data_IF_912639551570
#
_entry.id   IF_912639551570
#
_cell.length_a   1.000
_cell.length_b   1.000
_cell.length_c   1.000
_cell.angle_alpha   90.00
_cell.angle_beta   90.00
_cell.angle_gamma   90.00
#
_symmetry.space_group_name_H-M   'P 1'
#
loop_
_entity.id
_entity.type
_entity.pdbx_description
1 polymer ?
#
# COMPACT_ATOMS: atom_id res chain seq x y z
N UNK A 1 34.04 76.56 -20.86
CA UNK A 1 33.52 75.56 -20.09
C UNK A 1 32.66 75.69 -19.33
N UNK A 2 31.12 75.98 -19.24
CA UNK A 2 29.94 76.44 -18.82
C UNK A 2 29.93 75.31 -17.87
N UNK A 3 30.18 74.34 -17.07
CA UNK A 3 29.36 73.68 -16.03
C UNK A 3 28.28 73.97 -15.79
N UNK A 4 26.97 73.69 -16.44
CA UNK A 4 26.05 74.03 -15.74
C UNK A 4 25.70 72.92 -14.45
N UNK A 5 25.05 73.93 -12.99
CA UNK A 5 25.04 73.04 -12.23
C UNK A 5 23.64 72.62 -12.34
N UNK A 6 23.31 71.24 -11.98
CA UNK A 6 22.05 70.63 -12.26
C UNK A 6 20.89 71.21 -10.64
N UNK A 7 20.16 71.65 -11.54
CA UNK A 7 18.96 72.17 -10.26
C UNK A 7 17.86 71.20 -9.32
N UNK A 8 18.13 71.05 -8.41
CA UNK A 8 17.20 70.46 -7.26
C UNK A 8 16.18 69.50 -7.68
N UNK A 9 15.79 69.89 -8.54
CA UNK A 9 14.18 69.72 -9.46
C UNK A 9 14.77 68.56 -10.64
N UNK A 10 15.77 68.53 -11.12
CA UNK A 10 16.99 67.81 -12.04
C UNK A 10 17.22 66.64 -11.10
N UNK A 11 17.95 66.75 -9.90
CA UNK A 11 18.58 65.95 -9.17
C UNK A 11 17.29 64.77 -8.50
N UNK A 12 16.04 65.35 -8.04
CA UNK A 12 15.03 64.58 -7.81
C UNK A 12 14.13 63.73 -8.28
N UNK A 13 14.18 64.61 -9.78
CA UNK A 13 13.92 63.79 -10.96
C UNK A 13 14.50 62.78 -11.46
N UNK A 14 15.56 62.63 -11.59
CA UNK A 14 16.50 61.91 -11.60
C UNK A 14 16.80 60.74 -10.70
N UNK A 15 16.66 60.65 -9.57
CA UNK A 15 16.68 59.65 -8.34
C UNK A 15 15.68 59.19 -8.57
N UNK A 16 14.44 60.13 -8.73
CA UNK A 16 13.13 59.16 -8.79
C UNK A 16 12.75 58.10 -9.71
N UNK A 17 13.49 58.29 -11.08
CA UNK A 17 13.52 57.60 -12.23
C UNK A 17 14.45 56.55 -12.17
N UNK A 18 15.59 56.91 -11.45
CA UNK A 18 16.83 55.59 -11.32
C UNK A 18 15.95 54.76 -10.08
N UNK A 19 14.68 55.03 -9.02
CA UNK A 19 14.51 54.40 -8.05
C UNK A 19 13.29 53.39 -8.86
N UNK A 20 12.43 53.89 -9.62
CA UNK A 20 12.05 53.59 -10.39
C UNK A 20 12.36 52.46 -11.40
N UNK A 21 13.06 52.77 -12.29
CA UNK A 21 14.08 51.74 -13.44
C UNK A 21 14.30 50.64 -11.72
N UNK A 22 15.56 50.56 -11.07
CA UNK A 22 15.78 49.80 -9.90
C UNK A 22 14.60 49.07 -9.45
N UNK A 23 12.94 49.50 -9.39
CA UNK A 23 11.93 48.77 -8.48
C UNK A 23 11.93 48.00 -9.95
N UNK A 24 11.40 48.39 -10.97
CA UNK A 24 11.43 47.84 -12.28
C UNK A 24 11.93 46.24 -12.47
N UNK A 25 13.57 46.79 -12.40
CA UNK A 25 14.41 45.40 -13.00
C UNK A 25 14.01 44.45 -11.23
N UNK A 26 13.62 45.12 -10.24
CA UNK A 26 13.75 44.20 -9.28
C UNK A 26 12.54 42.81 -9.78
N UNK A 27 11.54 43.59 -9.72
CA UNK A 27 10.20 42.77 -10.44
C UNK A 27 10.69 41.78 -11.26
N UNK A 28 10.95 41.93 -12.45
CA UNK A 28 11.51 41.23 -13.58
C UNK A 28 12.65 39.92 -12.85
N UNK A 29 13.25 40.69 -12.03
CA UNK A 29 14.40 39.60 -11.48
C UNK A 29 13.49 38.84 -10.32
N UNK A 30 12.26 39.33 -9.27
CA UNK A 30 11.54 38.15 -8.79
C UNK A 30 10.39 37.09 -9.37
N UNK A 31 10.16 37.67 -10.66
CA UNK A 31 9.11 36.94 -11.10
C UNK A 31 10.44 36.19 -12.16
N UNK A 32 11.49 36.06 -13.02
CA UNK A 32 12.23 35.14 -13.33
C UNK A 32 12.92 34.17 -12.34
N UNK A 33 13.22 34.27 -11.14
CA UNK A 33 13.53 33.70 -10.00
C UNK A 33 12.60 32.91 -9.69
N UNK A 34 11.15 33.24 -9.61
CA UNK A 34 9.85 32.47 -9.17
C UNK A 34 9.99 31.42 -9.95
N UNK A 35 9.84 31.54 -11.55
CA UNK A 35 9.58 30.73 -12.90
C UNK A 35 10.92 29.42 -12.78
N UNK A 36 12.21 30.16 -12.34
CA UNK A 36 13.30 29.19 -12.05
C UNK A 36 13.26 28.06 -11.08
N UNK A 37 12.65 28.97 -10.07
CA UNK A 37 12.80 27.70 -8.65
C UNK A 37 11.69 26.65 -8.98
N UNK A 38 10.16 27.53 -9.48
CA UNK A 38 9.00 26.44 -9.76
C UNK A 38 9.39 25.06 -10.78
N UNK A 39 10.13 25.43 -11.93
CA UNK A 39 10.76 24.41 -12.91
C UNK A 39 11.76 23.57 -12.10
N UNK A 40 12.75 23.87 -11.30
CA UNK A 40 13.55 23.33 -10.07
C UNK A 40 12.65 22.17 -9.44
N UNK A 41 11.45 22.75 -9.43
CA UNK A 41 10.92 21.94 -8.78
C UNK A 41 10.30 20.98 -9.05
N UNK A 42 9.54 21.25 -9.90
CA UNK A 42 8.83 20.51 -11.26
C UNK A 42 10.19 19.38 -11.36
N UNK A 43 11.18 19.11 -11.48
CA UNK A 43 12.30 18.70 -12.18
C UNK A 43 12.58 17.58 -10.64
N UNK A 44 12.82 18.42 -9.90
CA UNK A 44 12.90 17.24 -8.66
C UNK A 44 12.05 16.30 -7.90
N UNK A 45 10.67 16.51 -8.28
CA UNK A 45 9.50 15.76 -7.88
C UNK A 45 9.53 14.71 -9.53
N UNK A 46 9.61 15.09 -10.43
CA UNK A 46 9.80 14.31 -11.92
C UNK A 46 10.87 13.40 -11.30
N UNK A 47 11.81 13.71 -10.90
CA UNK A 47 12.86 12.45 -10.31
C UNK A 47 12.50 11.62 -9.51
N UNK A 48 12.10 12.20 -8.26
CA UNK A 48 11.56 11.81 -7.05
C UNK A 48 10.66 10.47 -7.62
N UNK A 49 9.91 10.91 -7.97
CA UNK A 49 8.85 9.98 -8.94
C UNK A 49 8.92 8.82 -9.49
N UNK A 50 10.26 9.28 -10.56
CA UNK A 50 11.18 7.78 -11.22
C UNK A 50 11.93 7.04 -10.34
N UNK A 51 12.74 7.50 -9.40
CA UNK A 51 13.14 6.62 -8.33
C UNK A 51 12.15 5.61 -7.78
N UNK A 52 11.34 6.38 -7.36
CA UNK A 52 9.84 5.72 -6.75
C UNK A 52 9.54 4.62 -7.17
N UNK A 53 8.62 5.02 -8.34
CA UNK A 53 8.14 4.09 -9.64
C UNK A 53 9.43 2.82 -9.97
N UNK A 54 10.67 3.38 -9.86
CA UNK A 54 11.80 1.81 -10.34
C UNK A 54 12.00 1.07 -9.30
N UNK A 55 11.84 1.95 -7.79
CA UNK A 55 12.05 0.85 -6.46
C UNK A 55 10.62 -0.02 -6.86
N UNK A 56 9.22 0.60 -7.12
CA UNK A 56 8.45 -0.44 -7.17
C UNK A 56 8.38 -1.31 -7.83
N UNK A 57 8.88 -0.97 -9.34
CA UNK A 57 9.29 -1.97 -10.18
C UNK A 57 10.05 -3.05 -9.80
N UNK A 58 11.11 -2.67 -9.19
CA UNK A 58 11.90 -3.68 -9.04
C UNK A 58 11.39 -4.66 -8.07
N UNK A 59 10.89 -3.92 -6.78
CA UNK A 59 10.46 -5.06 -5.86
C UNK A 59 8.98 -6.22 -6.44
N UNK A 60 8.50 -5.57 -7.18
CA UNK A 60 7.09 -6.41 -8.05
C UNK A 60 8.01 -6.85 -8.90
N UNK A 61 9.05 -7.00 -9.52
CA UNK A 61 9.66 -7.61 -10.34
C UNK A 61 10.11 -9.25 -9.73
N UNK A 62 10.99 -8.69 -8.42
CA UNK A 62 10.82 -9.83 -7.32
C UNK A 62 9.99 -10.23 -6.62
N UNK A 63 8.87 -10.35 -7.04
CA UNK A 63 7.62 -10.75 -6.30
C UNK A 63 8.08 -12.67 -6.03
N UNK A 64 7.87 -13.35 -4.65
CA UNK A 64 8.38 -14.75 -4.97
C UNK A 64 6.95 -15.43 -4.89
N UNK A 65 6.20 -14.89 -4.17
CA UNK A 65 4.66 -15.47 -4.41
C UNK A 65 4.03 -16.19 -6.04
N UNK A 66 3.56 -17.47 -5.89
CA UNK A 66 2.34 -17.35 -7.44
C UNK A 66 1.33 -16.82 -7.15
N UNK A 67 1.04 -15.85 -8.09
CA UNK A 67 -0.45 -15.22 -7.73
C UNK A 67 -1.40 -15.85 -8.37
N UNK A 68 -1.69 -17.08 -7.75
CA UNK A 68 -2.83 -18.18 -7.86
C UNK A 68 -3.08 -18.25 -6.43
N UNK A 69 -4.46 -18.15 -6.28
CA UNK A 69 -5.08 -18.23 -4.70
C UNK A 69 -4.81 -19.55 -4.29
N UNK A 70 -4.67 -19.79 -2.81
CA UNK A 70 -4.78 -21.48 -2.59
C UNK A 70 -3.60 -22.48 -3.26
N UNK A 71 -2.75 -22.25 -3.83
CA UNK A 71 -1.82 -22.81 -4.51
C UNK A 71 -1.07 -23.88 -3.22
N UNK A 72 -0.87 -24.75 -3.45
CA UNK A 72 -0.58 -25.95 -2.62
C UNK A 72 0.53 -25.30 -1.65
N UNK A 73 0.80 -25.43 -0.20
CA UNK A 73 1.83 -24.96 0.41
C UNK A 73 3.16 -24.66 0.45
N UNK A 74 3.19 -24.05 -1.08
CA UNK A 74 4.62 -23.69 -1.70
C UNK A 74 5.60 -22.43 -0.32
N UNK A 75 6.55 -23.08 -0.54
CA UNK A 75 7.27 -21.93 0.27
C UNK A 75 7.62 -20.53 -0.18
N UNK A 76 6.99 -19.82 -0.82
CA UNK A 76 7.24 -19.20 -1.97
C UNK A 76 6.70 -17.66 -0.97
N UNK A 77 6.07 -17.57 -0.03
CA UNK A 77 5.48 -16.43 0.56
C UNK A 77 4.41 -15.94 0.41
N UNK A 78 3.92 -14.68 0.56
CA UNK A 78 2.73 -13.82 0.06
C UNK A 78 2.74 -12.84 -1.17
N UNK A 79 1.02 -12.36 -1.60
CA UNK A 79 1.03 -11.41 -1.42
C UNK A 79 0.02 -11.58 -1.14
N UNK A 80 -0.62 -9.61 -0.93
CA UNK A 80 -1.95 -9.51 -0.17
C UNK A 80 -1.92 -7.61 -0.81
N UNK A 81 -3.06 -7.63 -1.34
CA UNK A 81 -3.61 -6.25 -1.58
C UNK A 81 -4.75 -5.92 -0.88
N UNK A 82 -4.55 -4.91 0.00
CA UNK A 82 -5.50 -4.45 0.88
C UNK A 82 -6.60 -2.71 0.00
N UNK A 83 -7.74 -3.05 -0.24
CA UNK A 83 -8.46 -1.68 -0.89
C UNK A 83 -9.26 -1.12 0.32
N UNK A 84 -8.83 0.00 -0.16
CA UNK A 84 -9.26 0.65 1.28
C UNK A 84 -11.40 1.16 0.55
N UNK A 85 -12.11 1.94 1.38
CA UNK A 85 -13.45 2.25 0.81
C UNK A 85 -13.50 3.46 -0.31
N UNK A 86 -11.90 4.39 -0.31
CA UNK A 86 -11.58 5.10 -1.20
C UNK A 86 -12.09 4.88 -2.66
N UNK A 87 -12.16 5.55 -3.93
CA UNK A 87 -11.65 5.28 -5.06
C UNK A 87 -12.33 6.68 -5.75
N UNK A 88 -11.18 6.58 -6.77
CA UNK A 88 -11.87 7.79 -7.45
C UNK A 88 -13.30 8.69 -7.80
N UNK A 89 -13.91 7.96 -8.11
CA UNK A 89 -15.52 7.80 -7.96
C UNK A 89 -16.54 8.37 -6.53
N UNK A 90 -15.75 7.78 -5.46
CA UNK A 90 -16.33 8.19 -4.06
C UNK A 90 -15.79 9.67 -3.71
N UNK A 91 -14.30 9.56 -3.96
CA UNK A 91 -13.40 10.76 -3.76
C UNK A 91 -14.69 12.09 -4.64
N UNK A 92 -15.25 12.03 -6.11
CA UNK A 92 -15.73 13.11 -6.41
C UNK A 92 -17.38 12.86 -6.09
N UNK A 93 -17.87 11.96 -5.69
CA UNK A 93 -19.35 12.12 -5.52
C UNK A 93 -19.58 12.45 -4.24
N UNK A 94 -19.06 12.91 -2.71
CA UNK A 94 -18.54 13.12 -1.87
C UNK A 94 -18.39 14.96 -2.25
N UNK A 95 -17.77 15.55 -3.15
CA UNK A 95 -17.78 16.85 -3.51
C UNK A 95 -19.02 17.50 -3.95
N UNK A 96 -19.92 16.72 -4.96
CA UNK A 96 -21.34 17.00 -5.39
C UNK A 96 -21.87 17.11 -4.77
N UNK A 97 -22.34 16.06 -3.46
CA UNK A 97 -23.43 15.67 -2.74
C UNK A 97 -23.14 16.97 -1.35
N UNK A 98 -21.87 17.55 -1.18
CA UNK A 98 -21.55 18.37 -0.25
C UNK A 98 -21.26 18.04 1.73
N UNK A 99 -21.24 16.88 1.46
CA UNK A 99 -21.40 15.75 2.11
C UNK A 99 -19.68 15.75 2.87
N UNK A 100 -18.60 15.79 2.25
CA UNK A 100 -17.24 16.55 2.10
C UNK A 100 -17.33 17.28 2.70
N UNK A 101 -17.08 18.37 3.47
CA UNK A 101 -16.74 19.41 3.77
C UNK A 101 -15.76 20.36 3.17
N UNK A 102 -16.17 21.14 2.16
CA UNK A 102 -14.95 21.96 1.15
C UNK A 102 -14.01 22.81 2.51
N UNK A 103 -13.90 22.23 3.80
CA UNK A 103 -13.19 22.96 4.94
C UNK A 103 -12.05 22.00 4.99
N UNK A 104 -11.75 20.99 3.90
CA UNK A 104 -10.83 20.12 4.08
C UNK A 104 -10.37 20.54 2.03
N UNK A 105 -9.45 20.98 1.55
CA UNK A 105 -9.12 21.04 0.14
C UNK A 105 -9.04 19.54 -0.45
N UNK A 106 -10.21 18.89 -0.20
CA UNK A 106 -9.95 17.46 -0.96
C UNK A 106 -10.86 17.27 -2.48
N UNK A 107 -10.98 18.37 -3.16
CA UNK A 107 -11.46 18.52 -4.80
C UNK A 107 -10.11 17.49 -5.47
N UNK A 108 -8.76 17.89 -4.57
CA UNK A 108 -7.50 17.50 -5.21
C UNK A 108 -6.80 16.11 -4.94
N UNK A 109 -7.67 15.21 -3.92
CA UNK A 109 -7.07 14.25 -3.22
C UNK A 109 -7.93 12.70 -3.78
N UNK A 110 -7.25 12.37 -4.80
CA UNK A 110 -7.79 10.67 -5.49
C UNK A 110 -7.58 9.68 -3.86
N UNK A 111 -7.80 8.35 -4.64
CA UNK A 111 -7.46 7.18 -3.88
C UNK A 111 -6.73 6.93 -3.15
N UNK A 112 -6.67 6.47 -2.07
CA UNK A 112 -5.02 6.70 -1.22
C UNK A 112 -4.77 6.14 0.09
N UNK A 113 -5.85 5.08 0.10
CA UNK A 113 -6.19 4.04 1.55
C UNK A 113 -5.50 2.59 1.29
N UNK A 114 -4.81 2.36 -0.24
CA UNK A 114 -4.63 1.21 -0.37
C UNK A 114 -3.36 0.78 0.14
N UNK A 115 -2.85 -0.74 0.10
CA UNK A 115 -1.90 -1.05 0.82
C UNK A 115 -1.82 -2.19 0.15
N UNK A 116 -0.09 -2.31 -0.43
CA UNK A 116 0.40 -3.56 -0.73
C UNK A 116 1.16 -4.55 -0.04
N UNK A 117 0.90 -5.67 -0.03
CA UNK A 117 1.94 -5.96 1.01
C UNK A 117 2.25 -7.36 0.07
N UNK A 118 3.70 -8.01 -0.08
CA UNK A 118 4.31 -8.95 -0.63
C UNK A 118 5.88 -9.37 -0.56
N UNK A 119 6.33 -10.39 -0.29
CA UNK A 119 7.34 -10.81 -0.72
C UNK A 119 8.31 -10.92 -2.17
N UNK A 120 9.34 -10.14 -1.61
CA UNK A 120 10.42 -9.91 -2.89
C UNK A 120 11.84 -10.71 -2.57
N UNK A 121 12.15 -11.25 -4.14
CA UNK A 121 13.21 -11.53 -3.73
C UNK A 121 14.28 -10.77 -5.23
N UNK A 122 15.63 -10.68 -4.56
CA UNK A 122 16.52 -9.96 -5.18
C UNK A 122 18.09 -10.43 -5.55
N UNK A 123 18.23 -10.91 -6.35
CA UNK A 123 19.22 -12.32 -6.80
C UNK A 123 20.52 -11.32 -7.06
N UNK A 124 20.39 -9.71 -7.46
CA UNK A 124 21.66 -9.03 -8.11
C UNK A 124 22.38 -8.67 -6.61
N UNK A 125 21.87 -8.31 -5.99
CA UNK A 125 22.09 -7.69 -4.36
C UNK A 125 20.95 -7.88 -3.32
N UNK A 126 21.82 -8.00 -2.40
CA UNK A 126 20.84 -8.71 -0.92
C UNK A 126 19.98 -7.23 -0.28
N UNK A 127 18.95 -7.51 0.10
CA UNK A 127 18.33 -6.64 0.78
C UNK A 127 19.29 -6.22 2.07
N UNK A 128 19.71 -4.93 2.41
CA UNK A 128 20.38 -4.73 3.72
C UNK A 128 19.30 -4.35 4.66
N UNK A 129 19.37 -4.60 5.70
CA UNK A 129 18.44 -4.44 6.80
C UNK A 129 19.57 -3.95 8.46
N UNK A 130 19.07 -3.50 9.51
CA UNK A 130 20.18 -3.59 10.74
C UNK A 130 19.24 -4.54 11.89
N UNK A 131 19.71 -4.83 12.41
CA UNK A 131 19.28 -5.36 13.90
C UNK A 131 20.40 -5.08 15.27
N UNK A 132 19.78 -4.77 15.93
CA UNK A 132 20.67 -4.27 17.41
C UNK A 132 21.23 -5.46 18.02
N UNK A 133 22.54 -5.53 18.03
CA UNK A 133 23.79 -6.28 18.64
C UNK A 133 24.37 -6.00 20.07
N UNK A 134 24.42 -6.69 20.99
CA UNK A 134 25.32 -6.53 22.00
C UNK A 134 26.85 -6.62 21.92
N UNK A 135 27.66 -4.96 22.16
CA UNK A 135 29.19 -5.54 22.61
C UNK A 135 29.19 -6.24 23.92
N UNK A 136 30.43 -7.06 24.17
CA UNK A 136 30.37 -7.45 24.97
C UNK A 136 30.63 -6.96 26.32
N UNK A 137 30.94 -5.30 26.02
CA UNK A 137 30.35 -3.62 27.21
C UNK A 137 29.20 -3.46 27.49
N UNK A 138 28.05 -4.36 26.62
CA UNK A 138 26.59 -4.06 27.58
C UNK A 138 26.53 -2.56 26.64
N UNK A 139 27.14 -2.42 25.52
CA UNK A 139 26.60 -1.08 24.76
C UNK A 139 25.58 -1.90 23.42
N UNK A 140 24.65 -1.48 23.14
CA UNK A 140 23.68 -1.69 22.37
C UNK A 140 24.58 -1.21 20.68
N UNK A 141 25.16 -2.11 20.05
CA UNK A 141 25.73 -2.12 19.05
C UNK A 141 24.52 -2.16 17.71
N UNK A 142 24.56 -1.70 16.56
CA UNK A 142 23.86 -1.78 15.44
C UNK A 142 24.31 -2.77 13.94
N UNK A 143 24.41 -4.09 13.89
CA UNK A 143 24.60 -4.32 12.84
C UNK A 143 23.97 -4.15 11.69
N UNK A 144 25.10 -4.92 10.34
CA UNK A 144 24.45 -4.58 9.39
C UNK A 144 24.01 -6.30 8.57
N UNK A 145 22.76 -6.52 8.05
CA UNK A 145 22.25 -8.12 8.07
C UNK A 145 21.88 -7.82 6.34
N UNK A 146 22.05 -9.05 6.07
CA UNK A 146 21.27 -9.23 4.48
C UNK A 146 21.16 -10.42 4.31
N UNK A 147 20.00 -10.17 3.32
CA UNK A 147 19.13 -11.16 3.08
C UNK A 147 18.68 -10.72 1.36
N UNK A 148 18.68 -12.31 0.75
CA UNK A 148 18.41 -12.22 -0.50
C UNK A 148 16.77 -11.93 -0.88
N UNK A 149 16.00 -12.26 0.39
CA UNK A 149 14.58 -12.09 0.46
C UNK A 149 14.19 -10.75 1.67
N UNK A 150 13.16 -10.36 1.18
CA UNK A 150 12.35 -9.05 2.11
C UNK A 150 10.94 -9.57 2.09
N UNK A 151 10.36 -8.70 2.99
CA UNK A 151 9.05 -8.86 2.83
C UNK A 151 9.13 -7.35 2.83
N UNK A 152 7.99 -6.67 1.77
CA UNK A 152 7.97 -5.44 1.39
C UNK A 152 6.37 -4.73 1.72
N UNK A 153 6.44 -3.69 2.41
CA UNK A 153 4.97 -3.24 2.76
C UNK A 153 5.13 -1.83 2.23
N UNK A 154 3.94 -1.03 0.61
CA UNK A 154 3.59 0.11 0.54
C UNK A 154 2.35 0.46 1.04
N UNK A 155 2.40 1.43 1.61
CA UNK A 155 0.94 2.03 2.03
C UNK A 155 0.93 4.07 1.82
N UNK A 156 0.70 4.57 1.46
CA UNK A 156 -0.19 5.69 2.08
C UNK A 156 -0.73 6.62 3.87
N UNK A 157 0.02 7.59 4.36
CA UNK A 157 -0.37 7.89 5.28
C UNK A 157 -0.65 9.62 4.76
N UNK A 158 -2.11 10.29 6.05
CA UNK A 158 -2.01 11.70 5.83
C UNK A 158 -0.43 12.63 6.13
N UNK A 159 -0.24 13.41 5.62
CA UNK A 159 0.90 14.30 6.28
C UNK A 159 0.68 14.82 6.76
N UNK A 160 1.46 14.92 7.96
CA UNK A 160 1.32 15.60 9.09
C UNK A 160 1.17 17.55 8.84
N UNK A 161 0.02 18.15 9.29
CA UNK A 161 0.17 19.06 9.14
C UNK A 161 -0.07 19.88 7.71
N UNK A 162 -0.34 19.20 6.58
CA UNK A 162 -0.66 19.36 5.30
C UNK A 162 -2.25 20.05 5.46
N UNK A 163 -1.94 21.28 4.94
CA UNK A 163 -3.69 21.70 4.81
C UNK A 163 -3.89 22.26 3.19
N UNK A 164 -5.10 22.17 2.74
CA UNK A 164 -5.30 23.23 1.06
C UNK A 164 -4.07 22.73 0.20
N UNK A 165 -3.97 21.33 -0.48
CA UNK A 165 -5.07 20.18 -0.55
C UNK A 165 -4.31 19.57 0.42
N UNK A 166 -4.89 18.57 1.47
CA UNK A 166 -4.92 17.24 2.08
C UNK A 166 -3.52 16.42 1.30
N UNK A 167 -2.39 16.39 1.68
CA UNK A 167 -1.57 15.35 1.18
C UNK A 167 -1.36 14.30 1.72
N UNK A 168 -0.62 13.46 1.36
CA UNK A 168 -0.15 11.84 1.72
C UNK A 168 1.20 12.19 1.80
N UNK A 169 1.52 10.91 2.31
CA UNK A 169 3.51 10.45 2.15
C UNK A 169 3.41 9.03 1.79
N UNK A 170 3.28 8.26 0.93
CA UNK A 170 3.75 7.09 0.77
C UNK A 170 5.20 6.59 1.13
N UNK A 171 4.69 5.53 1.77
CA UNK A 171 5.98 4.74 2.95
C UNK A 171 6.58 3.66 2.14
N UNK A 172 7.53 2.88 2.09
CA UNK A 172 8.36 1.58 2.17
C UNK A 172 8.63 0.79 2.73
N UNK A 173 8.07 -0.07 4.00
CA UNK A 173 8.90 -0.76 4.97
C UNK A 173 9.39 -2.01 4.04
N UNK A 174 10.69 -2.75 4.44
CA UNK A 174 11.38 -3.36 4.33
C UNK A 174 12.18 -4.66 5.46
N UNK A 175 11.31 -5.51 5.67
CA UNK A 175 11.76 -6.24 6.50
C UNK A 175 12.85 -7.74 6.16
N UNK A 176 13.93 -7.54 6.53
CA UNK A 176 14.71 -9.11 5.95
C UNK A 176 14.03 -10.32 6.07
N UNK A 177 13.68 -11.32 5.28
CA UNK A 177 13.10 -12.69 5.70
C UNK A 177 14.53 -13.33 5.69
N UNK A 178 14.51 -14.16 6.75
CA UNK A 178 15.76 -14.94 7.12
C UNK A 178 15.72 -16.20 8.47
N UNK A 179 15.73 -17.21 8.16
CA UNK A 179 14.99 -18.45 9.20
C UNK A 179 15.67 -18.22 10.25
N UNK A 180 17.30 -17.82 10.13
CA UNK A 180 18.23 -17.75 11.11
C UNK A 180 18.91 -16.72 10.73
N UNK A 181 19.33 -15.63 12.54
CA UNK A 181 19.92 -14.57 12.25
C UNK A 181 21.26 -14.56 12.89
N UNK A 182 21.41 -15.24 13.62
CA UNK A 182 22.83 -15.52 14.35
C UNK A 182 23.77 -14.67 15.15
N UNK A 183 22.85 -13.79 15.14
CA UNK A 183 23.44 -12.69 16.14
C UNK A 183 22.28 -12.35 17.35
N UNK A 184 22.62 -11.53 18.24
CA UNK A 184 21.77 -10.97 19.13
C UNK A 184 20.59 -9.93 18.81
N UNK A 185 19.66 -10.11 19.13
CA UNK A 185 19.01 -10.49 20.28
C UNK A 185 18.65 -12.46 19.92
N UNK A 186 19.12 -12.75 18.89
CA UNK A 186 18.49 -14.22 17.72
C UNK A 186 19.82 -15.02 17.86
N UNK A 187 19.71 -15.59 19.16
CA UNK A 187 21.39 -16.07 19.41
C UNK A 187 20.83 -17.39 19.12
N UNK A 188 22.47 -18.04 19.59
CA UNK A 188 22.27 -20.29 19.05
C UNK A 188 21.70 -20.23 20.07
N UNK A 189 21.10 -21.33 20.03
CA UNK A 189 20.46 -22.40 20.88
C UNK A 189 18.34 -22.73 20.71
N UNK A 190 18.08 -21.29 20.35
CA UNK A 190 16.80 -21.20 20.17
C UNK A 190 16.65 -20.32 19.10
N UNK A 191 17.40 -19.17 18.78
CA UNK A 191 17.12 -18.14 17.58
C UNK A 191 15.65 -17.57 17.44
N UNK A 192 15.48 -17.04 19.25
CA UNK A 192 14.16 -15.99 19.46
C UNK A 192 14.59 -15.10 20.56
N UNK A 193 13.58 -14.20 20.43
CA UNK A 193 13.62 -12.92 21.36
C UNK A 193 12.42 -12.73 22.06
N UNK A 194 12.62 -12.48 23.32
CA UNK A 194 11.67 -12.17 24.20
C UNK A 194 10.64 -11.07 23.85
N UNK A 195 9.52 -11.12 23.66
CA UNK A 195 8.40 -9.94 23.46
C UNK A 195 8.10 -9.25 24.36
N UNK A 196 8.02 -8.77 24.53
CA UNK A 196 7.27 -6.97 25.40
C UNK A 196 6.38 -6.06 24.46
N UNK A 197 6.99 -5.26 24.25
CA UNK A 197 5.85 -4.68 22.65
C UNK A 197 6.04 -4.66 21.57
N UNK A 198 5.54 -4.40 20.22
CA UNK A 198 5.74 -4.44 18.61
C UNK A 198 6.41 -2.69 18.88
N UNK A 199 6.09 -2.02 19.61
CA UNK A 199 6.91 -0.42 19.94
C UNK A 199 8.15 -0.37 19.99
N UNK A 200 8.92 -1.69 21.15
CA UNK A 200 9.95 -1.95 21.58
C UNK A 200 10.67 -2.73 20.50
N UNK A 201 9.96 -3.26 19.69
CA UNK A 201 10.94 -3.97 18.35
C UNK A 201 11.16 -3.21 17.38
N UNK A 202 9.64 -2.56 16.73
CA UNK A 202 10.11 -2.17 15.73
C UNK A 202 10.59 -0.74 15.77
N UNK A 203 10.01 -0.17 16.61
CA UNK A 203 11.42 1.70 16.98
C UNK A 203 12.79 0.97 17.74
N UNK A 204 13.31 -0.21 17.50
CA UNK A 204 14.54 -0.19 17.55
C UNK A 204 14.79 -0.25 15.66
N UNK A 205 16.28 -0.62 15.63
CA UNK A 205 16.66 -0.57 14.23
C UNK A 205 16.71 -2.18 14.22
N UNK A 206 15.37 -2.44 13.83
CA UNK A 206 15.02 -3.97 13.51
C UNK A 206 14.30 -3.86 12.99
N UNK A 207 15.25 -4.54 10.95
CA UNK A 207 14.66 -4.76 9.87
C UNK A 207 14.39 -6.47 9.69
N UNK A 208 14.16 -7.61 10.64
CA UNK A 208 13.79 -8.64 10.91
C UNK A 208 12.27 -8.94 10.45
N UNK A 209 12.23 -9.56 9.76
CA UNK A 209 10.51 -10.01 9.46
C UNK A 209 10.29 -11.54 10.72
N UNK A 210 9.34 -10.99 11.51
CA UNK A 210 9.27 -12.54 12.90
C UNK A 210 7.65 -12.09 12.91
N UNK A 211 7.38 -13.49 13.28
CA UNK A 211 6.29 -13.44 13.95
C UNK A 211 6.05 -13.68 15.58
N UNK A 212 4.98 -13.81 15.95
CA UNK A 212 4.90 -14.02 17.79
C UNK A 212 3.94 -14.99 17.98
N UNK A 213 5.10 -15.65 19.02
CA UNK A 213 4.43 -17.00 19.53
C UNK A 213 4.48 -16.84 20.80
N UNK A 214 3.39 -16.49 21.98
CA UNK A 214 3.17 -16.25 22.92
C UNK A 214 4.08 -14.91 23.57
N UNK A 215 5.03 -14.89 24.23
CA UNK A 215 5.89 -14.31 24.89
C UNK A 215 7.43 -14.18 23.91
N UNK A 216 7.41 -14.71 22.44
CA UNK A 216 8.35 -14.95 22.25
C UNK A 216 7.95 -14.25 20.84
N UNK A 217 9.34 -14.05 20.48
CA UNK A 217 9.09 -13.79 18.63
C UNK A 217 10.42 -14.96 17.55
N UNK A 218 9.95 -14.97 16.52
CA UNK A 218 10.33 -15.64 16.15
C UNK A 218 10.94 -15.13 14.56
N UNK A 219 12.06 -15.46 14.00
CA UNK A 219 12.20 -14.47 12.51
C UNK A 219 11.81 -15.71 11.66
N UNK A 220 11.06 -14.92 10.36
CA UNK A 220 10.18 -15.72 9.67
C UNK A 220 11.04 -16.43 8.30
N UNK A 221 10.59 -17.38 8.00
CA UNK A 221 10.83 -17.92 6.45
C UNK A 221 10.40 -17.52 5.54
N UNK A 222 10.12 -17.78 4.18
CA UNK A 222 8.98 -17.97 3.52
C UNK A 222 8.29 -18.64 3.55
N UNK A 223 7.90 -19.56 4.06
CA UNK A 223 7.05 -20.89 4.33
C UNK A 223 5.89 -20.42 5.46
N UNK A 224 6.99 -20.08 6.21
CA UNK A 224 6.24 -19.22 7.17
C UNK A 224 5.31 -17.96 7.20
N UNK A 225 5.89 -16.90 5.92
CA UNK A 225 4.82 -16.02 5.30
C UNK A 225 3.92 -16.15 4.54
N UNK A 226 3.98 -17.63 4.03
CA UNK A 226 2.65 -17.92 3.32
C UNK A 226 1.52 -18.10 4.09
N UNK A 227 1.39 -17.90 5.08
CA UNK A 227 0.43 -17.97 6.36
C UNK A 227 0.18 -16.50 6.98
N UNK A 228 -1.12 -16.07 7.10
CA UNK A 228 -1.18 -14.79 6.89
C UNK A 228 -0.73 -13.92 8.19
N UNK A 229 -1.29 -15.05 9.76
CA UNK A 229 -0.86 -14.74 10.80
C UNK A 229 1.00 -14.75 11.10
N UNK A 230 1.81 -14.77 10.37
CA UNK A 230 3.30 -14.61 10.42
C UNK A 230 3.58 -13.55 9.61
N UNK A 231 2.28 -12.61 8.66
CA UNK A 231 2.88 -12.10 7.90
C UNK A 231 3.07 -10.39 9.01
N UNK A 232 3.41 -9.28 8.71
CA UNK A 232 3.95 -7.78 9.22
C UNK A 232 2.45 -7.52 9.36
N UNK A 233 1.75 -6.89 10.39
CA UNK A 233 0.49 -6.26 10.92
C UNK A 233 -0.72 -7.22 10.50
N UNK A 234 -0.49 -8.53 11.40
CA UNK A 234 -1.48 -9.64 10.57
C UNK A 234 -1.81 -10.13 12.27
N UNK A 235 -0.73 -9.48 13.22
CA UNK A 235 -0.96 -11.04 14.36
C UNK A 235 -0.54 -10.12 15.33
N UNK A 236 -1.30 -8.83 15.77
CA UNK A 236 -1.07 -8.04 17.13
C UNK A 236 -1.19 -9.24 18.83
N UNK A 237 -2.13 -10.13 18.64
CA UNK A 237 -2.31 -11.12 19.60
C UNK A 237 -1.79 -11.80 20.27
N UNK A 238 -0.42 -12.13 18.88
CA UNK A 238 0.61 -13.31 18.95
C UNK A 238 -0.24 -14.28 18.23
N UNK A 239 0.28 -15.82 17.95
CA UNK A 239 -0.29 -16.61 17.15
C UNK A 239 -1.02 -17.59 17.74
N UNK A 240 -2.48 -17.05 18.17
CA UNK A 240 -3.52 -17.93 19.36
C UNK A 240 -4.60 -18.57 18.22
N UNK A 241 -5.21 -19.34 18.41
CA UNK A 241 -6.27 -20.09 18.58
C UNK A 241 -7.84 -19.78 18.04
N UNK A 242 -8.12 -18.31 18.14
CA UNK A 242 -8.80 -17.86 17.68
C UNK A 242 -8.83 -16.48 17.07
N UNK A 243 -7.82 -16.31 16.45
CA UNK A 243 -7.17 -15.18 15.74
C UNK A 243 -7.72 -15.48 13.93
N UNK A 244 -8.54 -16.40 13.80
CA UNK A 244 -8.60 -16.78 12.12
C UNK A 244 -9.88 -15.44 11.87
N UNK A 245 -9.95 -14.53 10.73
CA UNK A 245 -8.72 -14.66 9.62
C UNK A 245 -7.20 -13.91 9.56
N UNK A 246 -7.23 -13.29 10.86
CA UNK A 246 -5.85 -12.92 11.22
C UNK A 246 -5.76 -11.57 10.51
N UNK A 247 -6.58 -10.45 11.24
CA UNK A 247 -6.80 -9.16 10.19
C UNK A 247 -5.78 -8.28 10.27
N UNK A 248 -5.49 -7.78 9.16
CA UNK A 248 -4.12 -6.04 8.85
C UNK A 248 -4.78 -5.33 10.26
N UNK A 249 -3.79 -4.78 10.85
CA UNK A 249 -4.03 -3.74 11.94
C UNK A 249 -3.87 -2.70 11.67
N UNK A 250 -3.33 -1.98 10.69
CA UNK A 250 -3.18 -0.69 10.51
C UNK A 250 -4.63 -0.03 9.29
N UNK A 251 -4.85 1.21 9.46
CA UNK A 251 -6.17 1.92 9.57
C UNK A 251 -7.56 0.98 9.78
N UNK A 252 -7.09 0.57 10.99
CA UNK A 252 -8.45 -0.27 11.64
C UNK A 252 -9.52 0.82 12.04
N UNK A 253 -9.91 2.02 12.00
CA UNK A 253 -10.21 3.02 11.70
C UNK A 253 -9.56 4.68 11.57
N UNK A 254 -9.55 5.60 10.69
CA UNK A 254 -10.60 6.03 9.71
C UNK A 254 -10.27 6.33 8.48
N UNK A 255 -10.62 6.14 7.40
CA UNK A 255 -10.86 6.30 5.90
C UNK A 255 -11.74 7.36 5.80
N UNK A 256 -12.12 7.97 6.96
CA UNK A 256 -13.13 9.19 6.56
C UNK A 256 -13.05 10.32 7.78
N UNK A 257 -12.98 10.09 9.07
CA UNK A 257 -12.28 10.65 9.65
C UNK A 257 -11.34 11.48 10.33
N UNK A 258 -10.91 12.87 9.72
CA UNK A 258 -10.10 13.50 10.13
C UNK A 258 -9.62 13.37 12.25
N UNK A 259 -9.74 12.76 12.53
CA UNK A 259 -9.57 12.39 13.78
C UNK A 259 -8.77 11.41 14.19
N UNK A 260 -7.79 11.09 14.87
CA UNK A 260 -6.62 10.98 15.54
C UNK A 260 -6.57 9.12 15.46
N UNK A 261 -6.24 8.56 14.51
CA UNK A 261 -5.92 7.01 15.00
C UNK A 261 -5.21 7.08 15.94
N UNK A 262 -6.10 7.06 16.95
CA UNK A 262 -6.22 6.10 18.35
C UNK A 262 -5.96 4.96 18.35
N UNK A 263 -4.84 4.19 18.19
CA UNK A 263 -4.31 2.37 18.12
C UNK A 263 -4.14 2.24 19.65
N UNK A 264 -5.03 1.29 19.89
CA UNK A 264 -4.93 0.37 21.43
C UNK A 264 -3.24 0.27 21.83
N UNK A 265 -2.76 0.59 22.78
CA UNK A 265 -1.17 0.53 23.30
C UNK A 265 -0.66 -0.87 22.67
N UNK A 266 -1.77 -2.35 22.49
CA UNK A 266 -1.09 -3.30 21.87
C UNK A 266 -0.42 -3.40 20.43
N UNK A 267 -1.12 -2.31 19.43
CA UNK A 267 -0.54 -2.04 18.41
C UNK A 267 0.50 -1.20 18.42
N UNK A 268 1.35 -0.40 19.36
CA UNK A 268 2.20 0.68 19.28
C UNK A 268 3.32 0.00 18.45
N UNK A 269 3.87 0.82 17.73
CA UNK A 269 4.96 0.02 16.49
C UNK A 269 4.42 -0.81 15.51
N UNK A 270 3.48 -1.48 15.36
CA UNK A 270 3.54 -2.34 14.24
C UNK A 270 2.70 -1.10 13.01
N UNK A 271 2.17 -0.02 13.87
CA UNK A 271 1.52 1.33 12.90
C UNK A 271 2.17 2.55 12.79
N UNK A 272 2.08 3.04 12.06
CA UNK A 272 2.65 4.27 11.95
C UNK A 272 2.12 5.70 11.99
N UNK A 273 1.86 6.12 13.12
CA UNK A 273 1.06 6.75 14.15
C UNK A 273 1.97 7.77 14.48
N UNK A 274 1.57 9.54 15.19
CA UNK A 274 2.12 10.71 15.42
C UNK A 274 3.31 10.08 16.69
N UNK A 275 3.08 8.80 17.41
CA UNK A 275 3.88 8.39 18.61
C UNK A 275 5.54 7.39 17.88
N UNK A 276 5.04 7.13 16.42
CA UNK A 276 6.12 6.25 16.03
C UNK A 276 7.54 7.00 15.87
N UNK A 277 8.71 6.40 15.65
CA UNK A 277 9.69 7.06 15.73
C UNK A 277 10.50 6.75 14.58
N UNK A 278 9.38 6.31 13.44
CA UNK A 278 9.51 5.96 11.80
C UNK A 278 11.06 5.26 11.51
N UNK A 279 11.44 4.37 12.66
CA UNK A 279 13.17 3.98 12.64
C UNK A 279 12.45 2.41 11.73
N UNK A 280 13.49 2.25 10.53
CA UNK A 280 13.14 1.28 9.51
C UNK A 280 12.33 1.72 8.38
N UNK A 281 11.49 2.86 8.55
CA UNK A 281 11.23 2.81 6.78
C UNK A 281 11.21 3.61 6.11
N UNK A 282 11.30 3.43 4.95
CA UNK A 282 12.00 4.65 4.18
C UNK A 282 10.38 5.61 3.40
N UNK A 283 10.75 6.85 3.42
CA UNK A 283 9.47 7.96 3.11
C UNK A 283 10.18 7.68 1.49
N UNK A 284 9.38 7.72 1.02
CA UNK A 284 9.63 7.01 -0.81
C UNK A 284 9.26 8.00 -1.30
N UNK A 285 7.82 9.02 -1.20
CA UNK A 285 7.19 10.07 -1.74
C UNK A 285 6.55 11.22 -0.57
N UNK A 286 6.77 12.30 -0.52
CA UNK A 286 5.99 13.38 0.09
C UNK A 286 4.97 13.78 -0.46
N UNK A 287 3.74 14.79 -0.65
CA UNK A 287 2.64 15.30 -1.33
C UNK A 287 1.91 14.62 -2.06
N UNK A 288 1.79 13.55 -1.86
CA UNK A 288 0.99 12.65 -2.91
C UNK A 288 -0.21 12.86 -2.46
N UNK A 289 -0.99 13.28 -3.41
CA UNK A 289 -2.93 13.04 -3.59
C UNK A 289 -3.18 11.69 -3.64
N UNK A 290 -2.81 11.10 -4.34
CA UNK A 290 -3.41 9.57 -4.39
C UNK A 290 -2.37 8.70 -4.31
N UNK A 291 -2.43 7.19 -3.93
CA UNK A 291 -1.74 5.94 -4.05
C UNK A 291 -3.09 5.09 -4.55
N UNK A 292 -2.81 4.06 -5.67
CA UNK A 292 -4.00 3.71 -5.76
C UNK A 292 -3.85 2.77 -6.78
N UNK A 293 -4.17 1.11 -6.08
CA UNK A 293 -3.89 0.03 -6.42
C UNK A 293 -4.72 -1.10 -7.46
N UNK A 294 -4.47 -1.40 -8.38
CA UNK A 294 -5.40 -1.48 -9.48
C UNK A 294 -5.09 -2.74 -10.10
N UNK A 295 -5.91 -4.10 -9.68
CA UNK A 295 -6.15 -5.02 -10.11
C UNK A 295 -6.31 -6.00 -11.38
N UNK A 296 -6.26 -6.41 -12.66
CA UNK A 296 -6.34 -6.96 -14.12
C UNK A 296 -7.57 -7.49 -14.12
N UNK A 297 -8.79 -7.35 -13.93
CA UNK A 297 -10.02 -7.89 -14.37
C UNK A 297 -10.51 -8.51 -15.99
N UNK A 298 -10.11 -9.17 -16.85
CA UNK A 298 -10.32 -9.45 -17.77
C UNK A 298 -11.70 -9.44 -18.19
N UNK A 299 -12.49 -9.77 -16.91
CA UNK A 299 -14.02 -9.54 -17.39
C UNK A 299 -14.40 -8.23 -17.00
N UNK A 300 -13.91 -7.10 -16.43
CA UNK A 300 -14.25 -6.04 -16.21
C UNK A 300 -15.06 -5.64 -17.24
N UNK A 301 -15.78 -5.04 -17.50
CA UNK A 301 -16.68 -4.14 -18.51
C UNK A 301 -16.06 -2.93 -19.04
N UNK A 302 -15.30 -2.42 -20.03
CA UNK A 302 -15.10 -1.01 -19.98
C UNK A 302 -16.36 -0.68 -20.96
N UNK A 303 -16.82 0.42 -19.91
CA UNK A 303 -18.28 1.24 -20.55
C UNK A 303 -17.73 2.75 -21.59
N UNK A 304 -18.70 3.53 -22.18
CA UNK A 304 -18.64 4.69 -22.64
C UNK A 304 -19.04 5.56 -21.79
N UNK A 305 -18.35 6.68 -21.20
CA UNK A 305 -18.97 7.79 -20.43
C UNK A 305 -19.92 8.72 -21.86
N UNK A 306 -20.53 9.57 -21.27
CA UNK A 306 -21.08 10.89 -22.06
C UNK A 306 -19.88 11.34 -22.80
N UNK A 307 -20.11 11.51 -24.15
CA UNK A 307 -19.50 11.89 -25.08
C UNK A 307 -18.20 11.09 -25.46
N UNK A 308 -18.34 9.67 -25.24
CA UNK A 308 -17.52 8.68 -26.07
C UNK A 308 -16.57 8.39 -25.72
N UNK A 309 -15.77 8.67 -24.56
CA UNK A 309 -14.78 8.31 -23.84
C UNK A 309 -14.78 6.90 -23.01
N UNK A 310 -13.47 5.72 -23.23
CA UNK A 310 -13.65 4.67 -22.40
C UNK A 310 -13.00 5.02 -21.24
N UNK A 311 -14.32 4.48 -20.24
CA UNK A 311 -14.14 4.48 -18.39
C UNK A 311 -14.55 2.61 -17.94
N UNK A 312 -13.91 2.66 -17.06
CA UNK A 312 -13.79 1.31 -15.95
C UNK A 312 -14.48 1.56 -15.10
N UNK A 313 -14.64 0.53 -14.18
CA UNK A 313 -15.65 0.63 -12.86
C UNK A 313 -14.53 1.33 -11.97
N UNK A 314 -15.03 2.09 -10.54
CA UNK A 314 -14.37 3.23 -10.32
C UNK A 314 -14.14 4.23 -10.88
N UNK A 315 -14.03 4.97 -12.51
CA UNK A 315 -13.99 6.09 -12.87
C UNK A 315 -15.24 6.88 -12.83
N UNK A 316 -14.96 8.16 -12.50
CA UNK A 316 -16.25 9.26 -12.93
C UNK A 316 -17.11 8.58 -14.20
N UNK A 317 -17.74 8.61 -14.35
CA UNK A 317 -18.89 8.51 -14.90
C UNK A 317 -19.43 6.93 -16.17
N UNK A 318 -18.71 6.11 -15.25
CA UNK A 318 -18.73 4.59 -15.66
C UNK A 318 -20.57 4.36 -15.69
N UNK A 319 -20.63 3.92 -16.48
CA UNK A 319 -22.06 3.44 -17.19
C UNK A 319 -22.51 2.56 -16.54
N UNK A 320 -22.26 1.50 -15.94
CA UNK A 320 -22.85 -0.03 -15.75
C UNK A 320 -21.97 -1.29 -16.49
N UNK A 321 -22.67 -2.26 -16.59
CA UNK A 321 -22.53 -3.45 -17.41
C UNK A 321 -22.51 -3.31 -18.95
N UNK A 322 -22.77 -2.35 -19.33
CA UNK A 322 -23.26 -2.03 -20.48
C UNK A 322 -21.79 -1.47 -21.22
N UNK A 323 -21.03 -2.22 -21.55
CA UNK A 323 -19.34 -2.59 -22.08
C UNK A 323 -19.58 -2.64 -23.60
N UNK A 324 -18.69 -1.64 -24.08
CA UNK A 324 -17.99 -2.04 -25.77
C UNK A 324 -16.58 -2.95 -25.81
N UNK A 325 -16.02 -3.11 -24.84
CA UNK A 325 -14.75 -3.96 -24.38
C UNK A 325 -14.91 -5.27 -23.12
N UNK A 326 -14.35 -5.84 -23.21
CA UNK A 326 -13.70 -6.69 -21.76
C UNK A 326 -12.10 -6.10 -21.35
N UNK A 327 -11.80 -6.61 -19.95
CA UNK A 327 -10.44 -6.62 -19.24
C UNK A 327 -10.13 -5.34 -19.19
N UNK A 328 -9.71 -4.70 -17.44
CA UNK A 328 -9.16 -3.26 -17.36
C UNK A 328 -8.62 -3.57 -15.85
N UNK A 329 -8.07 -2.32 -15.95
CA UNK A 329 -7.62 -2.67 -14.60
C UNK A 329 -8.50 -1.68 -13.42
N UNK A 330 -9.05 -2.63 -12.38
CA UNK A 330 -9.97 -1.92 -11.57
C UNK A 330 -9.58 -2.26 -10.26
N UNK A 331 -10.57 -1.52 -9.28
CA UNK A 331 -10.28 -1.44 -8.25
C UNK A 331 -10.99 -2.69 -7.55
N UNK A 332 -10.24 -3.42 -6.48
CA UNK A 332 -11.00 -4.78 -5.65
C UNK A 332 -11.92 -4.65 -5.21
N UNK A 333 -12.67 -5.74 -5.43
CA UNK A 333 -14.34 -5.50 -5.07
C UNK A 333 -15.33 -4.02 -5.64
N UNK A 334 -14.75 -3.55 -6.93
CA UNK A 334 -15.75 -3.13 -7.89
C UNK A 334 -17.03 -3.52 -7.82
N UNK A 335 -18.15 -2.70 -7.71
CA UNK A 335 -19.59 -2.87 -7.90
C UNK A 335 -19.85 -3.45 -8.89
N UNK A 336 -19.46 -3.91 -10.02
CA UNK A 336 -19.82 -4.70 -11.41
C UNK A 336 -19.59 -5.97 -11.70
N UNK A 337 -20.62 -6.87 -11.31
CA UNK A 337 -20.37 -8.26 -11.44
C UNK A 337 -20.58 -8.53 -13.04
N UNK A 338 -21.00 -8.15 -13.95
CA UNK A 338 -21.58 -8.57 -15.43
C UNK A 338 -21.10 -7.89 -16.00
N UNK A 339 -20.17 -8.15 -17.17
CA UNK A 339 -20.03 -7.38 -18.17
C UNK A 339 -21.06 -7.88 -19.48
N UNK A 340 -21.99 -6.89 -19.94
CA UNK A 340 -22.62 -7.19 -20.77
C UNK A 340 -22.42 -8.48 -22.54
N UNK A 341 -21.04 -7.68 -22.78
CA UNK A 341 -20.54 -8.60 -24.00
C UNK A 341 -19.89 -9.46 -23.14
N UNK A 342 -19.40 -10.03 -22.66
CA UNK A 342 -19.43 -11.50 -21.82
C UNK A 342 -20.28 -12.01 -20.21
N UNK A 343 -21.71 -12.23 -20.93
CA UNK A 343 -22.69 -12.37 -19.50
C UNK A 343 -22.60 -13.86 -18.81
N UNK A 344 -21.77 -14.66 -19.31
CA UNK A 344 -21.51 -16.02 -18.69
C UNK A 344 -19.97 -15.95 -18.18
N UNK A 345 -19.34 -14.97 -18.37
CA UNK A 345 -17.89 -14.93 -17.86
C UNK A 345 -17.94 -14.03 -16.36
N UNK A 346 -18.30 -14.39 -15.14
CA UNK A 346 -17.84 -13.60 -14.02
C UNK A 346 -16.64 -12.32 -13.85
N UNK A 347 -17.11 -11.28 -13.02
CA UNK A 347 -15.93 -10.27 -12.79
C UNK A 347 -15.69 -11.25 -11.38
N UNK A 348 -14.14 -11.48 -11.55
CA UNK A 348 -12.78 -11.91 -10.99
C UNK A 348 -12.87 -11.22 -9.31
N UNK A 349 -13.02 -10.27 -9.81
CA UNK A 349 -12.43 -9.42 -8.57
C UNK A 349 -13.51 -8.34 -8.16
N UNK A 350 -14.66 -8.42 -8.77
CA UNK A 350 -15.86 -7.64 -8.22
C UNK A 350 -16.73 -8.39 -6.98
N UNK A 351 -17.36 -7.07 -6.29
CA UNK A 351 -18.13 -7.55 -5.26
C UNK A 351 -16.91 -8.03 -3.93
N UNK A 352 -17.79 -8.73 -2.92
CA UNK A 352 -17.06 -8.37 -1.93
C UNK A 352 -16.53 -9.61 -1.03
N UNK A 353 -16.21 -10.51 -2.00
CA UNK A 353 -15.29 -11.67 -1.58
C UNK A 353 -16.13 -12.76 -0.99
N UNK A 354 -15.41 -14.12 -1.03
CA UNK A 354 -16.08 -14.89 -0.55
C UNK A 354 -15.84 -15.21 1.23
N UNK A 355 -16.85 -15.19 1.74
CA UNK A 355 -17.66 -15.40 3.29
C UNK A 355 -16.55 -16.36 4.15
N UNK A 356 -15.97 -17.52 3.40
CA UNK A 356 -15.02 -18.57 4.21
C UNK A 356 -13.91 -18.18 4.58
N UNK A 357 -13.13 -16.84 3.73
CA UNK A 357 -12.12 -16.46 4.07
C UNK A 357 -11.80 -16.03 5.38
N UNK A 358 -13.56 -15.15 6.25
CA UNK A 358 -13.69 -14.65 6.61
C UNK A 358 -13.20 -13.02 6.85
N UNK A 359 -12.66 -12.81 5.65
CA UNK A 359 -12.42 -11.46 5.10
C UNK A 359 -13.79 -10.57 4.01
N UNK A 360 -14.65 -11.16 3.76
CA UNK A 360 -15.81 -10.80 3.39
C UNK A 360 -15.77 -9.24 3.61
N UNK A 361 -16.21 -8.16 2.62
CA UNK A 361 -16.61 -7.02 3.36
C UNK A 361 -17.85 -6.68 3.34
N UNK A 362 -18.36 -6.34 4.62
CA UNK A 362 -19.61 -6.49 5.58
C UNK A 362 -20.98 -5.02 4.19
N UNK A 363 -19.82 -4.55 3.47
CA UNK A 363 -20.57 -3.28 3.04
C UNK A 363 -19.73 -2.76 1.98
N UNK A 364 -19.83 -1.37 1.10
CA UNK A 364 -19.39 -0.92 0.23
C UNK A 364 -18.39 0.22 0.68
N UNK A 365 -18.09 0.35 2.02
CA UNK A 365 -17.34 1.07 2.79
C UNK A 365 -16.48 0.47 3.61
N UNK A 366 -16.40 -0.91 3.41
CA UNK A 366 -15.76 -1.80 4.18
C UNK A 366 -14.04 -2.24 3.26
N UNK A 367 -13.56 -2.87 3.87
CA UNK A 367 -11.85 -3.14 2.87
C UNK A 367 -12.12 -4.20 2.30
N UNK A 368 -11.80 -4.42 1.15
CA UNK A 368 -11.89 -5.15 0.37
C UNK A 368 -9.99 -6.36 0.18
N UNK A 369 -9.69 -7.63 0.15
CA UNK A 369 -8.55 -7.87 0.77
C UNK A 369 -8.36 -8.93 -0.27
N UNK A 370 -7.30 -8.62 -1.33
CA UNK A 370 -7.03 -10.03 -2.55
C UNK A 370 -5.63 -10.43 -1.56
N UNK A 371 -5.52 -11.85 -1.10
CA UNK A 371 -4.65 -12.85 -0.57
C UNK A 371 -4.46 -14.06 -1.40
N UNK A 372 -2.77 -14.33 -1.92
CA UNK A 372 -2.42 -15.53 -1.99
C UNK A 372 -3.24 -16.87 -1.50
N UNK A 373 -3.45 -16.78 -0.18
CA UNK A 373 -4.27 -17.46 0.47
C UNK A 373 -3.47 -18.80 0.99
N UNK A 374 -3.55 -19.51 1.61
CA UNK A 374 -3.13 -20.56 2.07
C UNK A 374 -3.50 -22.04 2.52
N UNK A 375 -3.18 -22.86 1.91
CA UNK A 375 -3.64 -24.65 1.52
C UNK A 375 -3.73 -24.77 3.34
N UNK A 376 -2.68 -24.19 4.20
CA UNK A 376 -2.43 -24.39 5.80
C UNK A 376 -4.24 -24.31 6.23
N UNK A 377 -4.71 -23.73 6.11
CA UNK A 377 -5.80 -23.57 6.84
C UNK A 377 -6.82 -25.16 6.90
N UNK A 378 -6.62 -25.63 5.60
CA UNK A 378 -7.17 -27.44 5.76
C UNK A 378 -6.33 -28.20 6.00
N UNK A 379 -5.73 -28.07 6.61
CA UNK A 379 -4.98 -29.17 7.20
C UNK A 379 -4.36 -28.56 8.78
N UNK A 380 -5.21 -27.88 9.51
CA UNK A 380 -5.27 -27.08 10.95
C UNK A 380 -5.35 -27.54 11.70
N UNK A 381 -6.87 -29.16 11.87
CA UNK A 381 -7.49 -29.36 13.04
C UNK A 381 -7.57 -28.92 13.35
N UNK A 382 -8.81 -27.82 12.98
CA UNK A 382 -10.04 -26.76 13.34
C UNK A 382 -10.85 -27.16 12.34
N UNK A 383 -12.12 -26.47 12.98
CA UNK A 383 -13.20 -26.04 12.00
C UNK A 383 -13.86 -25.11 12.16
N UNK A 384 -13.27 -24.42 11.11
CA UNK A 384 -13.49 -22.50 10.66
C UNK A 384 -14.68 -22.58 10.58
N UNK A 385 -15.69 -23.08 9.31
CA UNK A 385 -16.80 -23.16 9.11
C UNK A 385 -17.84 -23.43 10.10
N UNK A 386 -17.69 -24.33 11.51
CA UNK A 386 -18.43 -24.38 12.75
C UNK A 386 -19.67 -25.57 12.08
N UNK A 387 -19.30 -26.42 11.13
CA UNK A 387 -20.04 -27.72 10.70
C UNK A 387 -20.14 -28.73 11.76
N UNK A 388 -18.72 -28.89 12.75
CA UNK A 388 -18.09 -29.82 13.23
C UNK A 388 -17.17 -31.12 12.65
N UNK A 389 -16.99 -30.99 11.48
CA UNK A 389 -15.65 -31.79 10.56
C UNK A 389 -14.58 -31.00 10.70
N UNK A 390 -13.65 -31.22 10.47
CA UNK A 390 -12.33 -30.76 10.21
C UNK A 390 -11.27 -31.23 9.22
N UNK A 391 -11.09 -30.81 8.71
CA UNK A 391 -9.60 -30.36 7.66
C UNK A 391 -10.68 -31.41 6.08
N UNK A 392 -11.57 -31.21 5.71
CA UNK A 392 -12.46 -32.08 5.26
C UNK A 392 -11.98 -32.14 3.61
N UNK A 393 -11.37 -30.77 3.08
CA UNK A 393 -11.04 -31.00 1.98
C UNK A 393 -9.46 -31.65 1.35
N UNK A 394 -9.14 -32.53 2.36
CA UNK A 394 -7.77 -33.11 2.16
C UNK A 394 -7.86 -34.55 3.06
N UNK A 395 -9.17 -34.97 2.96
CA UNK A 395 -9.36 -36.40 4.06
C UNK A 395 -9.44 -37.67 2.87
N UNK A 396 -9.38 -37.60 1.53
CA UNK A 396 -9.53 -38.45 0.66
C UNK A 396 -10.77 -38.62 0.80
N UNK A 397 -11.96 -38.55 1.04
CA UNK A 397 -13.49 -38.75 1.22
C UNK A 397 -14.52 -37.67 0.51
N UNK A 398 -15.66 -38.45 -0.08
CA UNK A 398 -16.58 -37.70 -0.68
C UNK A 398 -17.46 -37.35 0.66
N UNK A 399 -17.23 -36.71 1.67
CA UNK A 399 -18.20 -35.98 2.36
C UNK A 399 -19.40 -35.33 2.21
N UNK A 400 -19.40 -34.87 1.41
CA UNK A 400 -20.99 -34.26 0.80
C UNK A 400 -22.24 -35.04 -0.26
N UNK A 401 -21.04 -36.37 -0.38
CA UNK A 401 -21.61 -37.20 -1.48
C UNK A 401 -22.29 -36.65 -2.62
N UNK A 402 -21.44 -35.87 -3.35
CA UNK A 402 -21.25 -35.51 -4.35
C UNK A 402 -20.72 -36.57 -5.83
N UNK A 403 -20.35 -37.18 -4.94
CA UNK A 403 -19.11 -38.40 -6.02
C UNK A 403 -17.68 -38.07 -6.70
N UNK A 404 -17.49 -36.35 -5.99
CA UNK A 404 -16.16 -36.21 -6.06
C UNK A 404 -15.47 -36.13 -4.87
N UNK A 405 -14.44 -36.65 -4.69
CA UNK A 405 -13.42 -36.38 -3.81
C UNK A 405 -12.35 -35.15 -3.63
N UNK A 406 -12.59 -34.54 -2.74
CA UNK A 406 -12.07 -33.59 -2.26
C UNK A 406 -12.11 -32.46 -3.11
N UNK A 407 -13.17 -31.95 -3.43
CA UNK A 407 -14.13 -30.91 -3.73
C UNK A 407 -13.72 -29.69 -3.28
N UNK A 408 -14.12 -28.59 -4.38
CA UNK A 408 -14.04 -27.71 -3.46
C UNK A 408 -15.34 -27.17 -2.58
N UNK A 409 -16.62 -27.44 -2.24
CA UNK A 409 -17.82 -27.51 -1.78
C UNK A 409 -17.35 -28.04 -0.13
N UNK A 410 -16.31 -29.35 -0.12
CA UNK A 410 -15.65 -29.87 1.28
C UNK A 410 -14.57 -28.32 1.95
N UNK A 411 -14.56 -27.49 1.41
CA UNK A 411 -13.49 -26.48 1.50
C UNK A 411 -13.98 -25.75 2.62
N UNK A 412 -13.29 -26.11 4.17
CA UNK A 412 -13.91 -24.97 5.25
C UNK A 412 -13.27 -23.25 4.96
N UNK A 413 -12.44 -23.04 4.12
CA UNK A 413 -11.70 -22.07 3.70
C UNK A 413 -11.89 -21.65 2.34
N UNK A 414 -11.97 -20.26 2.10
CA UNK A 414 -11.52 -20.26 0.99
C UNK A 414 -10.54 -18.56 0.66
N UNK A 415 -10.28 -18.40 -0.16
CA UNK A 415 -9.27 -17.41 -0.53
C UNK A 415 -10.77 -16.03 -1.07
N UNK A 416 -10.29 -14.89 -0.12
CA UNK A 416 -11.59 -13.52 -0.63
C UNK A 416 -11.62 -14.13 -1.74
N UNK A 417 -10.85 -14.00 -2.64
CA UNK A 417 -11.13 -13.93 -4.44
C UNK A 417 -10.12 -14.88 -4.85
N UNK A 418 -10.91 -15.82 -5.54
CA UNK A 418 -10.83 -17.47 -5.77
C UNK A 418 -9.60 -17.75 -7.29
N UNK A 419 -9.46 -16.06 -7.43
CA UNK A 419 -8.78 -15.86 -9.06
C UNK A 419 -7.30 -15.84 -9.18
N UNK A 420 -6.76 -16.01 -10.11
CA UNK A 420 -5.17 -16.07 -10.44
C UNK A 420 -5.33 -14.71 -10.94
N UNK A 421 -4.17 -13.58 -10.12
CA UNK A 421 -3.97 -12.07 -10.29
C UNK A 421 -2.90 -12.32 -11.83
N UNK A 422 -4.19 -11.82 -12.71
CA UNK A 422 -2.98 -11.53 -13.66
C UNK A 422 -1.78 -10.32 -14.15
N UNK A 423 -2.08 -9.19 -13.52
CA UNK A 423 -1.53 -8.06 -13.21
C UNK A 423 -1.70 -7.06 -12.35
N UNK A 424 -0.81 -6.30 -11.56
CA UNK A 424 -1.38 -4.86 -11.10
C UNK A 424 -0.61 -4.08 -11.30
N UNK A 425 -1.71 -2.44 -11.34
CA UNK A 425 -1.36 -0.86 -11.70
C UNK A 425 -1.12 -0.86 -10.66
N UNK A 426 -0.19 0.15 -10.10
CA UNK A 426 -0.26 1.66 -9.26
C UNK A 426 -0.33 2.34 -10.05
N UNK A 427 -0.94 3.31 -9.24
CA UNK A 427 -1.11 5.12 -9.53
C UNK A 427 -0.47 5.82 -8.57
N UNK A 428 0.33 6.60 -9.28
CA UNK A 428 0.97 7.48 -7.73
C UNK A 428 0.71 8.92 -8.37
N UNK A 429 -0.14 9.76 -7.86
CA UNK A 429 -0.24 11.19 -8.21
C UNK A 429 0.31 11.94 -7.12
N UNK A 430 1.59 13.01 -7.36
CA UNK A 430 1.90 14.30 -6.86
C UNK A 430 1.20 15.51 -6.99
N UNK A 431 1.45 16.36 -5.76
CA UNK A 431 1.28 17.68 -5.64
C UNK A 431 2.50 18.55 -5.81
N UNK A 432 2.84 19.25 -6.87
CA UNK A 432 3.88 20.44 -6.71
C UNK A 432 3.73 21.68 -5.48
N UNK A 433 3.87 22.04 -4.61
CA UNK A 433 2.94 22.88 -4.00
C UNK A 433 3.75 24.17 -4.36
N UNK A 434 5.06 24.72 -4.92
CA UNK A 434 5.20 25.73 -5.44
C UNK A 434 4.75 26.07 -6.91
N UNK A 435 4.33 25.13 -7.74
CA UNK A 435 4.28 25.48 -8.91
C UNK A 435 2.48 25.01 -9.08
N UNK A 436 1.53 24.44 -8.16
CA UNK A 436 0.12 23.93 -7.91
C UNK A 436 0.31 23.14 -9.18
N UNK A 437 0.95 21.79 -9.60
CA UNK A 437 1.49 21.14 -10.89
C UNK A 437 1.24 19.93 -9.89
N UNK A 438 0.25 18.86 -10.93
CA UNK A 438 0.00 17.41 -10.61
C UNK A 438 0.93 16.90 -11.49
N UNK A 439 1.29 15.82 -10.99
CA UNK A 439 2.10 14.52 -11.87
C UNK A 439 1.21 13.45 -11.81
N UNK A 440 1.50 12.36 -12.53
CA UNK A 440 0.94 11.09 -12.20
C UNK A 440 2.08 10.00 -12.86
N UNK A 441 2.33 9.13 -11.71
CA UNK A 441 3.60 7.96 -12.27
C UNK A 441 2.79 6.97 -12.50
N UNK A 442 2.63 5.95 -13.22
CA UNK A 442 1.83 4.25 -13.67
C UNK A 442 2.77 3.62 -13.59
N UNK A 443 3.19 2.65 -12.77
CA UNK A 443 3.24 1.09 -12.56
C UNK A 443 2.54 -0.04 -12.89
N UNK A 444 3.20 -0.80 -14.03
CA UNK A 444 2.10 -1.86 -14.13
C UNK A 444 3.39 -2.94 -14.51
N UNK A 445 2.75 -4.19 -13.62
CA UNK A 445 3.67 -5.33 -13.95
C UNK A 445 2.54 -6.24 -13.91
N UNK A 446 3.18 -7.77 -15.13
CA UNK A 446 1.86 -9.19 -15.11
C UNK A 446 3.14 -9.96 -14.71
N UNK A 447 2.07 -10.97 -13.73
CA UNK A 447 2.56 -12.49 -13.59
C UNK A 447 2.35 -12.89 -14.65
N UNK A 448 1.70 -13.22 -15.71
CA UNK A 448 1.49 -14.15 -16.47
C UNK A 448 3.13 -14.13 -17.12
N UNK A 449 3.25 -15.38 -17.33
CA UNK A 449 4.79 -15.58 -18.28
C UNK A 449 3.97 -15.27 -19.26
N UNK A 450 5.73 -14.84 -20.22
CA UNK A 450 5.73 -14.43 -21.91
C UNK A 450 6.24 -15.48 -22.39
#
# INVERSE_FOLDING_TARGET
MTRRAMTLIEMMIALSATLLLMAAVAQVFAVFGGAISGSRAVLDLDGRMRTAAWRLRSDLAGITARTVPAAEAAAEGYLEIIEGPATDATSLAGIVSGTLNDAVGGIVSGDHDDVLLFTTRNSEAPFIGRAPTVSASATALVDTFESTVAEVAWFARPTPGSSGPVTYTVYRRQLLVMGYVGADPFRVGENTVGWSSWAGYFNSPCDVSVRREGSVLFPNTLADLSRRECRFMHNVAGLTTSGFPFPFVAHQAASTSGTAELLPAAIEGLVFDATSQRRGEDVVLTHVLGFDVRVFDPAAPVGLATGGTPVVPGDPGFPGPAAVASGAYVDLGHGVTVNDLLPAVPAHFAGFGDARSGLQAAGSSDRRTYDTWSSNYEANGRDEDGDTLVDESLNGLDDDGNGVIDDAGERETAPPYGFPLRGIEVRIRCYEPTSRQVRQITVRHTFVPH
#
